data_IF_862347415941
#
_entry.id   IF_862347415941
#
_cell.length_a   1.000
_cell.length_b   1.000
_cell.length_c   1.000
_cell.angle_alpha   90.00
_cell.angle_beta   90.00
_cell.angle_gamma   90.00
#
_symmetry.space_group_name_H-M   'P 1'
#
loop_
_entity.id
_entity.type
_entity.pdbx_description
1 polymer ?
#
# COMPACT_ATOMS: atom_id res chain seq x y z
N UNK A 1 -3.86 -16.77 -9.34
CA UNK A 1 -2.43 -16.32 -9.17
C UNK A 1 -2.08 -14.80 -10.21
N UNK A 2 -1.24 -13.69 -10.14
CA UNK A 2 -1.10 -12.95 -11.13
C UNK A 2 0.58 -13.22 -11.17
N UNK A 3 1.00 -13.32 -12.23
CA UNK A 3 3.03 -13.06 -12.56
C UNK A 3 3.10 -11.97 -13.92
N UNK A 4 3.73 -11.30 -13.34
CA UNK A 4 4.18 -10.24 -14.22
C UNK A 4 5.49 -10.67 -14.32
N UNK A 5 5.66 -10.44 -15.71
CA UNK A 5 6.98 -10.98 -16.05
C UNK A 5 8.39 -10.30 -17.35
N UNK A 6 9.10 -9.34 -16.62
CA UNK A 6 10.03 -8.33 -16.96
C UNK A 6 9.13 -7.53 -18.23
N UNK A 7 8.50 -6.91 -17.33
CA UNK A 7 7.38 -5.90 -17.97
C UNK A 7 8.57 -4.69 -18.16
N UNK A 8 8.21 -3.81 -19.58
CA UNK A 8 9.04 -2.84 -20.03
C UNK A 8 7.80 -1.88 -20.55
N UNK A 9 7.90 -0.11 -20.57
CA UNK A 9 7.27 0.14 -21.15
C UNK A 9 7.84 1.50 -21.60
N UNK A 10 7.65 1.93 -23.02
CA UNK A 10 7.76 3.14 -23.19
C UNK A 10 6.18 4.20 -23.83
N UNK A 11 7.18 5.26 -23.52
CA UNK A 11 6.18 6.24 -24.20
C UNK A 11 6.46 7.01 -25.12
N UNK A 12 6.61 6.92 -26.05
CA UNK A 12 8.01 7.26 -27.12
C UNK A 12 8.94 7.23 -26.52
N UNK A 13 9.96 7.85 -26.04
CA UNK A 13 11.45 8.00 -25.76
C UNK A 13 11.56 7.96 -24.47
N UNK A 14 10.54 7.91 -23.85
CA UNK A 14 10.04 7.58 -22.09
C UNK A 14 10.05 6.66 -21.92
N UNK A 15 11.04 6.12 -20.95
CA UNK A 15 10.54 4.60 -20.32
C UNK A 15 10.32 4.41 -18.89
N UNK A 16 9.18 4.33 -19.22
CA UNK A 16 8.05 4.46 -17.79
C UNK A 16 8.52 3.16 -16.97
N UNK A 17 8.71 1.87 -17.70
CA UNK A 17 8.59 0.69 -16.78
C UNK A 17 10.26 0.23 -17.52
N UNK A 18 10.98 -0.21 -16.64
CA UNK A 18 12.29 -1.16 -16.71
C UNK A 18 12.62 -2.73 -16.53
N UNK A 19 12.03 -3.38 -16.86
CA UNK A 19 11.33 -4.57 -16.67
C UNK A 19 11.31 -5.18 -15.31
N UNK A 20 10.20 -4.84 -14.78
CA UNK A 20 9.82 -5.50 -13.96
C UNK A 20 8.90 -6.83 -13.75
N UNK A 21 9.36 -7.51 -12.42
CA UNK A 21 9.16 -9.25 -12.79
C UNK A 21 8.45 -8.89 -11.09
N UNK A 22 6.74 -9.84 -10.50
CA UNK A 22 6.67 -10.19 -9.73
C UNK A 22 5.55 -11.00 -9.68
N UNK A 23 4.92 -11.81 -8.56
CA UNK A 23 3.81 -13.07 -8.73
C UNK A 23 3.37 -12.56 -7.50
N UNK A 24 2.02 -11.95 -7.15
CA UNK A 24 1.11 -12.05 -6.55
C UNK A 24 0.08 -13.49 -6.25
N UNK A 25 0.06 -14.06 -5.36
CA UNK A 25 -0.71 -15.22 -4.61
C UNK A 25 -1.92 -14.84 -4.72
N UNK A 26 -3.12 -15.77 -4.56
CA UNK A 26 -4.78 -15.46 -4.62
C UNK A 26 -4.82 -15.32 -2.80
N UNK A 27 -5.88 -14.21 -3.12
CA UNK A 27 -5.95 -14.09 -1.46
C UNK A 27 -5.38 -12.66 -0.90
N UNK A 28 -4.40 -12.65 -1.54
CA UNK A 28 -3.33 -11.60 -1.26
C UNK A 28 -3.80 -10.42 -1.27
N UNK A 29 -3.84 -9.16 -0.18
CA UNK A 29 -3.86 -8.26 -0.34
C UNK A 29 -2.54 -7.10 -0.63
N UNK A 30 -2.19 -6.91 -1.71
CA UNK A 30 -0.45 -6.13 -2.19
C UNK A 30 -0.60 -4.67 -2.36
N UNK A 31 0.38 -3.97 -1.52
CA UNK A 31 0.32 -2.71 -1.52
C UNK A 31 1.53 -2.53 -2.61
N UNK A 32 0.95 -1.52 -3.94
CA UNK A 32 1.91 -1.23 -5.13
C UNK A 32 2.57 0.49 -4.76
N UNK A 33 3.43 0.52 -3.90
CA UNK A 33 3.86 1.76 -3.39
C UNK A 33 4.94 2.37 -4.58
N UNK A 34 4.95 4.03 -4.35
CA UNK A 34 5.47 4.46 -4.95
C UNK A 34 5.57 5.98 -4.97
N UNK A 35 6.33 6.83 -5.56
CA UNK A 35 6.00 8.15 -5.57
C UNK A 35 5.24 8.45 -6.89
N UNK A 36 4.84 9.56 -6.96
CA UNK A 36 3.97 9.98 -7.96
C UNK A 36 5.17 10.18 -9.61
N UNK A 37 4.69 9.26 -10.86
CA UNK A 37 5.06 9.06 -11.45
C UNK A 37 6.26 8.13 -11.69
N UNK A 38 6.16 7.22 -10.49
CA UNK A 38 7.00 6.23 -10.26
C UNK A 38 6.27 4.94 -11.23
N UNK A 39 5.12 4.87 -12.20
CA UNK A 39 5.25 3.72 -13.32
C UNK A 39 3.82 2.73 -12.37
N UNK A 40 3.00 3.25 -11.58
CA UNK A 40 2.13 2.57 -10.33
C UNK A 40 1.16 2.36 -11.83
N UNK A 41 0.32 3.05 -12.14
CA UNK A 41 -0.80 3.75 -12.59
C UNK A 41 -0.58 2.95 -14.18
N UNK A 42 0.43 2.71 -14.84
CA UNK A 42 0.94 2.66 -15.69
C UNK A 42 0.93 0.86 -16.21
N UNK A 43 1.41 0.20 -14.89
CA UNK A 43 1.61 -1.11 -14.38
C UNK A 43 0.26 -1.47 -14.21
N UNK A 44 -0.81 -1.01 -13.38
CA UNK A 44 -2.11 -1.02 -13.27
C UNK A 44 -2.78 -1.20 -14.73
N UNK A 45 -2.06 -0.53 -15.33
CA UNK A 45 -2.95 -0.38 -16.79
C UNK A 45 -2.70 -1.56 -17.70
N UNK A 46 -1.35 -2.34 -17.50
CA UNK A 46 -1.08 -3.40 -18.10
C UNK A 46 -1.75 -4.42 -17.49
N UNK A 47 -1.17 -4.58 -16.59
CA UNK A 47 -2.19 -5.82 -15.55
C UNK A 47 -3.72 -5.91 -15.92
N UNK A 48 -4.37 -5.00 -16.14
CA UNK A 48 -5.82 -5.14 -16.54
C UNK A 48 -5.66 -5.31 -18.26
N UNK A 49 -5.18 -5.08 -18.80
CA UNK A 49 -4.78 -5.37 -20.20
C UNK A 49 -5.51 -4.31 -20.59
N UNK A 50 -5.47 -2.97 -20.05
CA UNK A 50 -6.15 -1.36 -20.80
C UNK A 50 -4.80 -1.07 -21.60
N UNK A 51 -3.70 -1.43 -21.31
CA UNK A 51 -2.20 -0.65 -21.69
C UNK A 51 -1.29 -1.79 -22.34
N UNK A 52 -1.17 -1.97 -23.90
CA UNK A 52 -0.37 -3.30 -23.56
C UNK A 52 0.97 -2.51 -23.69
N UNK A 53 1.80 -3.49 -22.74
CA UNK A 53 3.50 -3.60 -23.04
C UNK A 53 4.46 -3.25 -23.85
N UNK A 54 5.59 -2.97 -23.66
CA UNK A 54 6.10 -2.91 -25.04
C UNK A 54 7.06 -4.01 -25.08
N UNK A 55 7.21 -4.45 -24.23
CA UNK A 55 7.98 -6.15 -23.58
C UNK A 55 7.32 -6.95 -22.67
N UNK A 56 7.91 -7.98 -22.61
CA UNK A 56 7.67 -8.83 -20.99
C UNK A 56 5.76 -9.05 -21.58
N UNK A 57 5.43 -9.96 -20.55
CA UNK A 57 4.34 -10.52 -20.39
C UNK A 57 3.41 -10.57 -18.94
N UNK A 58 2.15 -10.64 -19.07
CA UNK A 58 1.16 -10.68 -17.38
C UNK A 58 0.35 -11.83 -17.61
N UNK A 59 0.29 -12.62 -16.57
CA UNK A 59 0.03 -13.89 -16.65
C UNK A 59 -1.07 -13.93 -15.53
N UNK A 60 -2.62 -14.56 -15.69
CA UNK A 60 -3.73 -14.42 -14.70
C UNK A 60 -3.79 -15.80 -14.39
N UNK A 61 -3.28 -16.64 -13.88
CA UNK A 61 -3.30 -18.27 -13.67
C UNK A 61 -2.10 -18.33 -14.61
N UNK A 62 -2.66 -19.34 -15.46
CA UNK A 62 -1.58 -20.27 -16.68
C UNK A 62 -1.67 -19.10 -17.99
N UNK A 63 -2.74 -18.37 -18.06
CA UNK A 63 -3.22 -17.29 -19.15
C UNK A 63 -2.46 -16.08 -19.44
N UNK A 64 -2.16 -15.75 -20.60
CA UNK A 64 -1.57 -14.16 -20.83
C UNK A 64 -2.37 -13.55 -21.04
N UNK A 65 -2.47 -12.57 -20.18
CA UNK A 65 -3.58 -11.32 -20.47
C UNK A 65 -4.35 -10.95 -22.15
N UNK A 66 -3.33 -11.00 -23.21
CA UNK A 66 -4.37 -10.68 -24.28
C UNK A 66 -4.24 -12.37 -25.25
N UNK A 67 -3.95 -13.21 -24.53
CA UNK A 67 -4.60 -14.11 -25.56
C UNK A 67 -6.36 -14.73 -25.17
N UNK A 68 -6.93 -14.50 -24.25
CA UNK A 68 -8.21 -14.29 -24.09
C UNK A 68 -8.30 -12.92 -23.04
N UNK A 69 -8.37 -12.27 -24.09
CA UNK A 69 -8.78 -10.51 -23.08
C UNK A 69 -10.04 -10.23 -22.82
N UNK A 70 -11.08 -10.65 -23.21
CA UNK A 70 -12.34 -10.70 -22.54
C UNK A 70 -12.40 -11.40 -21.57
N UNK A 71 -12.67 -12.62 -21.48
CA UNK A 71 -12.82 -13.35 -20.42
C UNK A 71 -11.53 -13.24 -19.08
N UNK A 72 -10.41 -13.07 -19.50
CA UNK A 72 -9.64 -12.78 -18.03
C UNK A 72 -9.99 -10.79 -17.89
N UNK A 73 -10.62 -10.15 -18.83
CA UNK A 73 -11.05 -9.02 -18.26
C UNK A 73 -12.27 -9.01 -17.30
N UNK A 74 -13.23 -10.14 -17.18
CA UNK A 74 -14.07 -10.62 -16.40
C UNK A 74 -13.49 -11.33 -15.44
N UNK A 75 -12.93 -12.11 -15.25
CA UNK A 75 -11.89 -11.67 -13.55
C UNK A 75 -11.09 -10.51 -13.21
N UNK A 76 -11.57 -9.73 -13.91
CA UNK A 76 -10.62 -8.43 -13.11
C UNK A 76 -11.73 -7.35 -12.84
N UNK A 77 -11.50 -6.69 -11.91
CA UNK A 77 -12.50 -5.36 -11.23
C UNK A 77 -10.88 -4.79 -11.48
N UNK A 78 -11.75 -3.06 -11.74
CA UNK A 78 -10.77 -2.32 -11.67
C UNK A 78 -10.65 -1.01 -11.67
N UNK A 79 -10.88 -0.12 -10.61
CA UNK A 79 -11.27 1.04 -10.82
C UNK A 79 -9.96 2.29 -10.57
N UNK A 80 -9.69 3.16 -11.73
CA UNK A 80 -8.59 4.02 -11.87
C UNK A 80 -9.06 4.96 -11.02
N UNK A 81 -7.43 5.87 -10.67
CA UNK A 81 -7.51 6.81 -10.26
C UNK A 81 -8.40 7.52 -10.48
N UNK A 82 -8.95 8.37 -11.62
CA UNK A 82 -9.75 9.35 -11.85
C UNK A 82 -11.04 8.15 -12.57
N UNK A 83 -11.93 8.02 -11.79
CA UNK A 83 -12.91 7.17 -12.00
C UNK A 83 -13.85 7.69 -12.71
N UNK A 84 -14.32 7.59 -14.30
CA UNK A 84 -15.35 8.09 -15.04
C UNK A 84 -16.52 7.62 -14.46
N UNK A 85 -17.56 8.44 -13.58
CA UNK A 85 -18.46 8.06 -13.47
C UNK A 85 -19.55 8.81 -14.11
N UNK A 86 -20.71 8.41 -14.63
CA UNK A 86 -22.33 8.55 -15.13
C UNK A 86 -22.65 9.74 -14.00
N UNK A 87 -21.88 11.30 -13.70
CA UNK A 87 -22.86 12.04 -12.77
C UNK A 87 -24.19 12.75 -12.72
N UNK A 88 -24.74 11.97 -13.78
CA UNK A 88 -26.30 12.17 -14.23
C UNK A 88 -27.06 11.05 -13.75
N UNK A 89 -26.07 9.86 -13.70
CA UNK A 89 -27.12 8.43 -13.09
C UNK A 89 -27.46 8.63 -11.60
N UNK A 90 -28.38 7.89 -11.52
CA UNK A 90 -28.51 7.24 -10.10
C UNK A 90 -27.73 6.51 -9.44
N UNK A 91 -26.63 5.94 -8.43
CA UNK A 91 -25.82 4.96 -7.93
C UNK A 91 -26.70 3.67 -8.68
N UNK A 92 -27.78 2.84 -8.15
CA UNK A 92 -28.41 1.81 -8.75
C UNK A 92 -28.33 1.76 -10.24
N UNK A 93 -28.61 2.81 -11.36
CA UNK A 93 -28.85 3.14 -12.39
C UNK A 93 -27.47 2.53 -12.87
N UNK A 94 -26.31 3.57 -12.75
CA UNK A 94 -25.27 3.57 -12.90
C UNK A 94 -24.75 1.69 -12.72
N UNK A 95 -24.92 1.11 -11.30
CA UNK A 95 -24.22 0.11 -10.96
C UNK A 95 -24.93 -1.34 -11.92
N UNK A 96 -26.08 -0.96 -12.38
CA UNK A 96 -27.16 -1.94 -13.28
C UNK A 96 -26.90 -1.26 -14.30
N UNK A 97 -26.12 -0.49 -15.43
CA UNK A 97 -25.93 -0.69 -16.62
C UNK A 97 -23.78 -1.32 -16.46
N UNK A 98 -22.90 -0.57 -15.21
CA UNK A 98 -21.94 -1.80 -15.36
C UNK A 98 -22.26 -3.28 -15.39
N UNK A 99 -23.07 -4.01 -14.37
CA UNK A 99 -23.71 -5.30 -14.47
C UNK A 99 -23.74 -5.69 -16.27
N UNK A 100 -24.38 -4.86 -16.37
CA UNK A 100 -24.82 -5.61 -18.13
C UNK A 100 -23.36 -5.31 -18.69
N UNK A 101 -22.92 -4.07 -18.85
CA UNK A 101 -21.61 -4.36 -19.59
C UNK A 101 -20.95 -5.35 -19.44
N UNK A 102 -20.77 -5.77 -17.97
CA UNK A 102 -19.53 -6.71 -17.81
C UNK A 102 -20.42 -8.27 -18.10
N UNK A 103 -21.66 -8.10 -18.62
CA UNK A 103 -22.04 -9.44 -19.18
C UNK A 103 -22.75 -10.31 -18.28
N UNK A 104 -23.59 -9.83 -16.74
CA UNK A 104 -23.97 -10.04 -15.50
C UNK A 104 -25.48 -10.52 -16.67
N UNK A 105 -25.96 -12.08 -16.41
CA UNK A 105 -27.17 -12.08 -17.01
C UNK A 105 -28.27 -11.37 -16.33
N UNK A 106 -29.47 -10.81 -17.14
CA UNK A 106 -30.78 -10.25 -16.27
C UNK A 106 -31.21 -11.28 -15.15
N UNK A 107 -30.97 -12.06 -15.34
CA UNK A 107 -31.59 -12.88 -13.80
C UNK A 107 -30.66 -12.57 -12.55
N UNK A 108 -29.63 -12.40 -12.61
CA UNK A 108 -28.63 -12.23 -11.69
C UNK A 108 -28.33 -10.81 -10.90
N UNK A 109 -28.59 -9.73 -11.97
CA UNK A 109 -28.42 -8.79 -12.09
C UNK A 109 -28.96 -7.82 -10.54
N UNK A 110 -30.33 -8.39 -9.92
CA UNK A 110 -30.52 -7.68 -9.10
C UNK A 110 -29.95 -8.08 -7.60
N UNK A 111 -29.43 -9.64 -7.45
CA UNK A 111 -28.90 -10.17 -6.57
C UNK A 111 -27.26 -9.50 -6.63
N UNK A 112 -26.80 -9.15 -7.69
CA UNK A 112 -24.99 -8.59 -7.99
C UNK A 112 -25.77 -7.49 -7.32
N UNK A 113 -26.67 -6.44 -7.38
CA UNK A 113 -26.93 -4.93 -7.16
C UNK A 113 -26.93 -5.21 -5.86
N UNK A 114 -27.78 -5.68 -5.22
CA UNK A 114 -28.57 -5.70 -3.80
C UNK A 114 -27.47 -6.51 -2.88
N UNK A 115 -26.17 -7.12 -3.40
CA UNK A 115 -25.12 -7.75 -2.10
C UNK A 115 -23.84 -6.71 -2.35
N UNK A 116 -23.99 -5.68 -4.00
CA UNK A 116 -22.19 -4.81 -4.28
C UNK A 116 -22.70 -3.37 -3.32
N UNK A 117 -24.08 -2.95 -3.40
CA UNK A 117 -24.51 -2.22 -2.86
C UNK A 117 -24.26 -2.21 -1.11
N UNK A 118 -24.48 -3.35 -0.60
CA UNK A 118 -24.91 -3.52 1.04
C UNK A 118 -23.61 -3.73 1.40
N UNK A 119 -22.21 -4.50 0.37
CA UNK A 119 -20.95 -4.56 0.60
C UNK A 119 -20.13 -3.15 0.69
N UNK A 120 -20.58 -2.24 -0.02
CA UNK A 120 -20.48 -1.13 -0.21
C UNK A 120 -20.40 -0.25 0.62
N UNK A 121 -21.65 -0.19 1.49
CA UNK A 121 -22.34 0.65 1.95
C UNK A 121 -22.89 1.63 1.32
N UNK A 122 -23.95 1.93 0.25
CA UNK A 122 -24.41 2.26 -0.38
C UNK A 122 -26.08 2.59 -0.37
N UNK A 123 -26.29 1.66 0.58
CA UNK A 123 -27.88 1.16 0.79
C UNK A 123 -28.82 2.42 0.52
N UNK A 124 -28.31 3.68 1.52
CA UNK A 124 -29.02 4.66 1.62
C UNK A 124 -28.49 5.74 0.84
N UNK A 125 -28.05 5.37 -0.19
CA UNK A 125 -27.44 6.40 -1.29
C UNK A 125 -28.02 5.48 -2.86
N UNK A 126 -27.76 4.54 -2.29
CA UNK A 126 -28.35 4.22 -3.91
C UNK A 126 -29.43 5.05 -5.37
N UNK A 127 -30.25 5.67 -4.71
CA UNK A 127 -31.29 6.05 -5.41
C UNK A 127 -30.81 7.68 -5.37
N UNK A 128 -29.46 8.08 -4.78
CA UNK A 128 -29.39 9.52 -5.47
C UNK A 128 -27.84 9.37 -6.68
N UNK A 129 -28.36 10.72 -7.05
CA UNK A 129 -27.68 11.04 -8.30
C UNK A 129 -26.06 10.76 -7.48
N UNK A 130 -25.19 10.77 -8.52
CA UNK A 130 -24.27 10.50 -8.37
C UNK A 130 -23.11 11.88 -8.37
N UNK A 131 -23.65 12.62 -9.05
CA UNK A 131 -23.19 13.83 -9.24
C UNK A 131 -23.13 14.53 -8.21
N UNK A 132 -24.58 14.56 -6.91
CA UNK A 132 -24.45 15.15 -5.44
C UNK A 132 -24.09 14.35 -4.34
N UNK A 133 -22.91 13.16 -4.50
CA UNK A 133 -22.19 12.65 -3.56
C UNK A 133 -21.33 13.26 -2.96
N UNK A 134 -20.77 12.64 -1.83
CA UNK A 134 -19.18 13.25 -1.30
C UNK A 134 -18.19 12.72 -2.21
N UNK A 135 -17.07 13.04 -2.07
CA UNK A 135 -15.95 12.39 -3.08
C UNK A 135 -16.02 10.48 -2.47
N UNK A 136 -16.03 10.40 -1.04
CA UNK A 136 -16.05 9.50 -0.64
C UNK A 136 -17.10 8.37 -1.29
N UNK A 137 -18.35 8.70 -1.04
CA UNK A 137 -19.18 7.84 -1.92
C UNK A 137 -19.26 7.77 -3.06
N UNK A 138 -18.24 8.79 -3.72
CA UNK A 138 -18.04 8.38 -5.10
C UNK A 138 -16.84 7.56 -5.55
N UNK A 139 -15.94 7.57 -4.96
CA UNK A 139 -14.71 6.61 -4.55
C UNK A 139 -16.03 5.01 -4.40
N UNK A 140 -16.40 4.95 -2.97
CA UNK A 140 -17.46 3.61 -2.96
C UNK A 140 -18.33 3.32 -4.23
N UNK A 141 -18.68 4.04 -4.69
CA UNK A 141 -19.20 3.79 -6.29
C UNK A 141 -18.27 2.87 -7.22
N UNK A 142 -16.99 3.68 -7.19
CA UNK A 142 -16.14 2.97 -8.37
C UNK A 142 -15.72 1.93 -7.94
N UNK A 143 -15.70 1.38 -6.62
CA UNK A 143 -15.28 0.06 -6.00
C UNK A 143 -16.44 -0.39 -6.29
N UNK A 144 -17.54 -0.48 -6.29
CA UNK A 144 -18.74 -1.03 -6.47
C UNK A 144 -18.82 -1.69 -7.83
N UNK A 145 -18.72 -0.74 -8.80
CA UNK A 145 -18.71 -1.03 -10.31
C UNK A 145 -17.48 -2.05 -10.50
N UNK A 146 -16.16 -1.82 -9.87
CA UNK A 146 -15.09 -2.61 -9.92
C UNK A 146 -15.37 -3.92 -9.43
N UNK A 147 -16.17 -4.41 -8.25
CA UNK A 147 -17.05 -5.54 -7.54
C UNK A 147 -18.21 -6.23 -8.24
N UNK A 148 -18.61 -5.90 -8.84
CA UNK A 148 -20.29 -6.18 -9.06
C UNK A 148 -20.30 -7.31 -10.10
N UNK A 149 -19.50 -7.71 -10.62
CA UNK A 149 -19.36 -8.79 -11.63
C UNK A 149 -18.53 -9.92 -10.89
N UNK A 150 -18.81 -9.94 -9.55
CA UNK A 150 -17.68 -11.17 -8.56
C UNK A 150 -16.29 -11.20 -9.45
N UNK A 151 -15.27 -10.38 -9.05
CA UNK A 151 -14.31 -10.48 -9.85
C UNK A 151 -13.29 -11.67 -8.99
N UNK A 152 -12.48 -12.15 -9.07
CA UNK A 152 -11.28 -12.89 -8.58
C UNK A 152 -9.90 -12.08 -8.02
N UNK A 153 -9.53 -11.15 -9.04
CA UNK A 153 -9.08 -9.88 -9.07
C UNK A 153 -9.26 -8.67 -8.91
N UNK A 154 -9.12 -7.94 -7.93
CA UNK A 154 -9.71 -6.42 -7.53
C UNK A 154 -8.03 -5.71 -7.73
N UNK A 155 -8.01 -4.58 -8.75
CA UNK A 155 -7.08 -3.95 -9.16
C UNK A 155 -7.53 -2.37 -8.55
N UNK A 156 -7.46 -1.56 -7.80
CA UNK A 156 -7.81 -0.27 -6.94
C UNK A 156 -6.45 0.90 -7.06
N UNK A 157 -6.58 1.46 -8.53
CA UNK A 157 -5.56 2.71 -8.26
C UNK A 157 -5.86 4.13 -7.49
N UNK A 158 -4.95 4.18 -6.41
CA UNK A 158 -5.58 4.92 -5.50
C UNK A 158 -6.99 5.70 -5.10
N UNK A 159 -7.43 4.63 -4.19
CA UNK A 159 -8.67 4.50 -4.17
C UNK A 159 -9.22 5.41 -2.81
N UNK A 160 -8.02 6.15 -1.98
CA UNK A 160 -8.19 6.83 -1.12
C UNK A 160 -8.26 8.48 -1.43
N UNK A 161 -7.38 8.63 -2.66
CA UNK A 161 -6.64 9.83 -2.72
C UNK A 161 -7.98 11.07 -2.42
N UNK A 162 -7.22 12.23 -1.29
CA UNK A 162 -8.21 13.16 -1.21
C UNK A 162 -8.88 13.06 -0.75
N UNK A 163 -9.12 11.84 0.41
CA UNK A 163 -10.66 11.85 0.98
C UNK A 163 -10.18 12.57 2.47
N UNK A 164 -11.56 12.69 2.79
CA UNK A 164 -11.32 13.40 4.58
C UNK A 164 -10.88 11.75 5.86
N UNK A 165 -9.94 12.04 6.66
CA UNK A 165 -9.86 11.30 7.46
C UNK A 165 -10.97 9.92 7.89
N UNK A 166 -11.82 10.16 7.85
CA UNK A 166 -13.23 9.39 8.27
C UNK A 166 -13.52 8.76 7.09
N UNK A 167 -13.69 9.16 6.15
CA UNK A 167 -13.85 8.58 4.81
C UNK A 167 -12.87 7.74 4.65
N UNK A 168 -11.40 8.13 4.37
CA UNK A 168 -10.47 7.29 4.38
C UNK A 168 -10.35 5.87 5.16
N UNK A 169 -10.46 6.07 6.43
CA UNK A 169 -10.61 4.49 7.36
C UNK A 169 -12.32 4.26 7.17
N UNK A 170 -13.12 4.30 6.40
CA UNK A 170 -14.14 3.50 5.99
C UNK A 170 -14.14 2.98 4.61
N UNK A 171 -13.20 3.63 3.56
CA UNK A 171 -13.03 2.36 2.85
C UNK A 171 -11.67 1.78 2.47
N UNK A 172 -10.92 2.02 3.45
CA UNK A 172 -9.68 1.25 3.76
C UNK A 172 -10.27 0.07 4.60
N UNK A 173 -11.49 -0.05 5.60
CA UNK A 173 -12.22 -1.26 5.85
C UNK A 173 -12.33 -1.63 5.03
N UNK A 174 -13.10 -0.99 4.10
CA UNK A 174 -13.90 -1.80 2.85
C UNK A 174 -12.88 -2.65 1.99
N UNK A 175 -11.69 -2.01 1.78
CA UNK A 175 -10.76 -2.47 1.08
C UNK A 175 -10.21 -3.72 1.47
N UNK A 176 -9.91 -3.82 2.81
CA UNK A 176 -9.63 -5.08 3.59
C UNK A 176 -10.55 -6.20 3.80
N UNK A 177 -12.04 -5.73 4.17
CA UNK A 177 -12.96 -6.47 3.84
C UNK A 177 -12.99 -7.57 2.80
N UNK A 178 -12.40 -6.73 1.63
CA UNK A 178 -12.90 -7.68 0.52
C UNK A 178 -11.54 -8.27 0.00
N UNK A 179 -10.11 -8.75 0.78
CA UNK A 179 -9.48 -9.32 0.90
C UNK A 179 -10.10 -10.98 1.34
N UNK A 180 -8.87 -11.73 1.22
CA UNK A 180 -9.22 -13.09 1.33
C UNK A 180 -10.06 -13.85 0.92
N UNK A 181 -11.08 -13.35 -0.35
CA UNK A 181 -11.75 -13.64 -0.75
C UNK A 181 -11.26 -13.72 -2.61
N UNK A 182 -10.44 -12.35 -2.39
CA UNK A 182 -10.19 -11.95 -4.00
C UNK A 182 -8.92 -11.24 -3.24
N UNK A 183 -8.14 -11.87 -4.39
CA UNK A 183 -6.39 -11.03 -5.04
C UNK A 183 -6.78 -9.66 -4.98
N UNK A 184 -6.42 -8.82 -4.33
CA UNK A 184 -6.26 -6.86 -4.26
C UNK A 184 -5.09 -6.24 -4.69
N UNK A 185 -4.87 -6.04 -5.58
CA UNK A 185 -3.91 -4.76 -5.88
C UNK A 185 -4.18 -3.58 -5.74
N UNK A 186 -3.39 -2.94 -4.61
CA UNK A 186 -3.67 -1.57 -3.79
C UNK A 186 -2.67 -0.50 -4.55
N UNK A 187 -3.24 0.35 -5.41
CA UNK A 187 -1.79 1.30 -5.33
C UNK A 187 -2.04 2.40 -5.23
N UNK A 188 -0.72 3.26 -4.04
CA UNK A 188 -1.06 4.42 -3.10
C UNK A 188 0.89 4.89 -3.45
N UNK A 189 0.39 6.21 -2.93
CA UNK A 189 1.73 6.90 -2.61
C UNK A 189 1.45 7.10 -1.18
N UNK A 190 0.56 6.77 -0.13
CA UNK A 190 0.49 6.79 1.57
C UNK A 190 0.95 5.51 1.95
N UNK A 191 1.97 5.39 2.78
CA UNK A 191 2.58 4.64 3.28
C UNK A 191 2.11 4.27 4.30
N UNK A 192 0.92 4.93 4.74
CA UNK A 192 0.31 4.21 6.22
C UNK A 192 -1.38 3.69 5.34
N UNK A 193 -1.41 3.40 4.42
CA UNK A 193 -2.84 3.22 4.17
C UNK A 193 -2.02 1.19 3.70
N UNK A 194 -0.77 1.55 3.06
CA UNK A 194 -0.42 0.04 3.11
C UNK A 194 0.17 -0.60 3.95
N UNK A 195 0.74 0.03 5.10
CA UNK A 195 0.75 -0.73 6.38
C UNK A 195 -0.53 -1.08 7.31
N UNK A 196 -1.58 -0.42 7.06
CA UNK A 196 -2.88 -0.56 7.89
C UNK A 196 -3.53 -1.75 6.58
N UNK A 197 -3.24 -1.79 5.56
CA UNK A 197 -4.43 -2.70 5.11
C UNK A 197 -4.08 -3.79 3.64
N UNK A 198 -2.04 -3.77 3.37
CA UNK A 198 -1.79 -4.81 2.96
C UNK A 198 -0.91 -5.72 3.70
N UNK A 199 -0.72 -7.16 3.40
CA UNK A 199 0.07 -8.18 3.93
C UNK A 199 1.44 -8.02 3.49
N UNK A 200 1.84 -7.49 2.33
CA UNK A 200 2.32 -7.10 1.24
C UNK A 200 2.84 -5.85 0.88
N UNK A 201 3.91 -5.16 0.37
CA UNK A 201 4.57 -4.21 -0.58
C UNK A 201 5.27 -4.40 -1.55
N UNK A 202 4.94 -3.90 -2.71
CA UNK A 202 6.02 -4.09 -4.06
C UNK A 202 6.38 -2.25 -3.81
N UNK A 203 7.41 -1.89 -3.98
CA UNK A 203 8.12 -0.93 -3.65
C UNK A 203 8.94 -0.10 -5.15
N UNK A 204 8.18 0.78 -5.88
CA UNK A 204 8.78 0.99 -7.03
C UNK A 204 8.99 2.58 -6.97
N UNK A 205 10.04 3.26 -7.78
CA UNK A 205 10.81 4.11 -8.12
C UNK A 205 11.49 4.27 -9.25
N UNK A 206 10.79 5.02 -10.16
CA UNK A 206 11.50 5.56 -11.28
C UNK A 206 11.50 4.17 -12.52
N UNK A 207 10.51 3.84 -12.85
CA UNK A 207 9.80 2.67 -13.52
C UNK A 207 10.76 1.49 -13.18
N UNK A 208 11.32 1.17 -11.54
CA UNK A 208 12.06 -0.10 -11.60
C UNK A 208 11.17 -0.70 -10.29
N UNK A 209 11.43 -1.89 -9.78
CA UNK A 209 10.53 -2.51 -8.64
C UNK A 209 12.41 -2.04 -7.43
N UNK A 210 12.28 -1.99 -6.60
CA UNK A 210 13.26 -1.74 -5.22
C UNK A 210 13.40 -2.80 -4.22
N UNK A 211 12.42 -2.89 -3.51
CA UNK A 211 11.89 -3.62 -2.62
C UNK A 211 10.80 -4.73 -2.90
N UNK A 212 10.73 -5.81 -2.62
CA UNK A 212 9.17 -6.84 -2.42
C UNK A 212 9.28 -7.35 -1.50
N UNK A 213 8.62 -7.51 -0.09
CA UNK A 213 8.35 -7.99 1.27
C UNK A 213 7.12 -8.11 1.31
N UNK A 214 7.18 -8.84 2.78
CA UNK A 214 5.91 -8.60 4.29
C UNK A 214 6.24 -6.96 4.60
N UNK A 215 5.55 -6.60 5.19
CA UNK A 215 5.49 -5.17 5.59
C UNK A 215 6.44 -5.12 6.79
N UNK A 216 6.09 -6.58 7.83
CA UNK A 216 7.70 -6.84 8.44
C UNK A 216 9.13 -7.59 7.65
N UNK A 217 8.74 -7.78 6.98
CA UNK A 217 9.98 -8.30 6.31
C UNK A 217 10.83 -7.04 6.00
N UNK A 218 10.27 -5.92 5.14
CA UNK A 218 10.66 -4.82 4.95
C UNK A 218 11.09 -3.65 5.99
N UNK A 219 10.43 -3.89 6.83
CA UNK A 219 10.88 -3.31 8.34
C UNK A 219 12.00 -4.21 8.56
N UNK A 220 12.05 -5.54 8.76
CA UNK A 220 13.76 -6.06 9.21
C UNK A 220 14.71 -6.15 8.34
N UNK A 221 14.01 -6.05 7.14
CA UNK A 221 15.73 -5.90 5.99
C UNK A 221 16.33 -4.61 5.78
N UNK A 222 15.35 -3.48 6.49
CA UNK A 222 16.33 -2.23 6.69
C UNK A 222 16.91 -1.92 7.99
N UNK A 223 16.28 -3.07 9.14
CA UNK A 223 16.77 -3.32 10.50
C UNK A 223 18.21 -4.03 10.39
N UNK A 224 18.37 -4.96 9.84
CA UNK A 224 19.75 -5.83 9.56
C UNK A 224 20.63 -5.41 8.63
N UNK A 225 20.37 -3.99 7.89
CA UNK A 225 21.21 -3.48 7.32
C UNK A 225 21.65 -1.44 7.95
N UNK A 226 20.79 -1.43 8.46
CA UNK A 226 21.09 -0.14 9.75
C UNK A 226 21.49 -0.85 10.77
N UNK A 227 23.16 -0.01 11.21
CA UNK A 227 23.21 -0.34 11.98
C UNK A 227 22.63 0.44 13.44
N UNK A 228 22.25 -0.47 14.04
CA UNK A 228 21.27 0.08 15.37
C UNK A 228 19.74 0.20 15.28
N UNK A 229 19.78 -0.49 16.72
CA UNK A 229 18.27 -0.15 17.02
C UNK A 229 17.75 1.20 17.62
N UNK A 230 16.25 1.50 16.96
CA UNK A 230 16.15 2.47 17.81
C UNK A 230 15.10 2.11 18.74
N UNK A 231 15.13 2.99 19.63
CA UNK A 231 14.27 3.04 21.24
C UNK A 231 14.13 4.56 21.42
N UNK A 232 13.28 4.42 21.78
CA UNK A 232 12.02 5.72 22.66
C UNK A 232 12.20 5.29 23.99
N UNK A 233 12.19 6.50 24.56
CA UNK A 233 12.20 6.71 25.54
C UNK A 233 11.93 8.23 26.40
N UNK A 234 10.61 8.27 27.26
CA UNK A 234 9.95 9.13 28.01
C UNK A 234 10.60 8.77 29.73
N UNK A 235 11.20 9.89 29.89
CA UNK A 235 11.37 10.32 31.32
C UNK A 235 10.50 11.80 32.17
N UNK A 236 10.47 11.77 33.33
CA UNK A 236 9.74 12.45 34.02
C UNK A 236 10.64 13.67 34.14
N UNK A 237 10.38 15.14 33.63
CA UNK A 237 11.43 15.90 34.38
C UNK A 237 12.30 16.75 33.20
N UNK A 238 13.33 16.79 33.73
CA UNK A 238 14.25 17.61 33.03
C UNK A 238 15.15 16.73 31.46
N UNK A 239 14.53 16.24 30.44
CA UNK A 239 14.94 15.25 29.45
C UNK A 239 16.26 16.03 28.73
N UNK A 240 16.60 17.47 28.91
CA UNK A 240 18.28 17.54 28.21
C UNK A 240 19.21 16.83 29.13
N UNK A 241 18.94 16.97 31.05
CA UNK A 241 19.98 16.27 31.17
C UNK A 241 20.12 14.41 30.89
N UNK A 242 18.48 14.45 31.12
CA UNK A 242 18.68 12.28 30.50
C UNK A 242 19.15 12.45 29.92
N UNK A 243 19.37 13.07 28.53
CA UNK A 243 19.89 13.36 27.24
C UNK A 243 21.40 12.80 27.10
N UNK A 244 21.87 13.62 27.88
CA UNK A 244 23.29 13.55 28.36
C UNK A 244 23.75 12.46 28.69
N UNK A 245 22.83 12.38 29.90
CA UNK A 245 23.20 10.67 30.87
C UNK A 245 22.87 9.53 29.63
N UNK A 246 22.06 9.22 29.03
CA UNK A 246 21.62 8.40 27.84
C UNK A 246 22.65 8.45 27.01
N UNK A 247 23.64 9.48 26.34
CA UNK A 247 24.71 9.34 25.65
C UNK A 247 25.68 8.77 26.35
N UNK A 248 26.34 8.72 27.86
CA UNK A 248 27.46 8.19 28.29
C UNK A 248 27.00 6.43 28.65
N UNK A 249 25.75 5.94 27.59
CA UNK A 249 25.77 4.66 28.02
C UNK A 249 26.52 4.17 26.83
N UNK A 250 27.56 2.84 26.91
CA UNK A 250 27.84 2.22 26.10
C UNK A 250 26.55 1.23 25.09
N UNK A 251 26.84 1.24 23.74
CA UNK A 251 26.19 0.59 22.74
C UNK A 251 25.00 1.98 22.15
N UNK A 252 25.18 3.09 23.17
CA UNK A 252 24.45 4.07 22.35
C UNK A 252 25.24 4.73 21.37
N UNK A 253 24.81 5.18 19.68
CA UNK A 253 25.42 5.38 18.63
C UNK A 253 25.06 6.84 18.80
N UNK A 254 23.86 7.80 19.12
CA UNK A 254 23.05 8.44 18.60
C UNK A 254 21.86 8.95 19.35
N UNK A 255 21.76 9.94 20.57
CA UNK A 255 20.18 10.24 20.93
C UNK A 255 20.21 11.87 20.72
N UNK A 256 18.38 11.82 20.61
CA UNK A 256 18.07 13.40 19.85
C UNK A 256 16.49 13.14 20.94
N UNK A 257 16.17 14.46 21.09
CA UNK A 257 14.99 14.39 21.73
C UNK A 257 13.85 15.29 20.52
N UNK A 258 12.78 14.05 20.08
CA UNK A 258 11.79 14.68 19.20
C UNK A 258 11.02 15.80 19.73
N UNK A 259 9.91 16.05 18.95
CA UNK A 259 9.18 17.27 19.12
C UNK A 259 8.26 17.31 20.33
N UNK A 260 7.83 16.09 20.59
CA UNK A 260 7.05 15.33 21.99
C UNK A 260 8.01 15.31 23.35
N UNK A 261 8.81 15.43 23.42
CA UNK A 261 9.89 15.52 24.28
C UNK A 261 10.33 13.99 25.01
N UNK A 262 10.32 12.90 23.81
CA UNK A 262 10.65 11.85 23.85
C UNK A 262 12.07 11.97 23.44
N UNK A 263 13.14 11.06 24.23
CA UNK A 263 14.20 10.88 23.92
C UNK A 263 14.23 9.81 22.46
N UNK A 264 14.90 9.67 21.26
CA UNK A 264 14.98 8.64 20.27
C UNK A 264 16.25 8.30 20.06
N UNK A 265 16.77 7.16 20.74
CA UNK A 265 18.12 6.38 20.72
C UNK A 265 18.29 5.54 19.79
N UNK A 266 19.34 5.91 19.02
CA UNK A 266 19.89 5.35 18.28
C UNK A 266 21.38 4.36 18.72
N UNK A 267 20.99 2.92 18.80
CA UNK A 267 22.23 2.13 19.25
C UNK A 267 22.32 0.69 18.17
N UNK A 268 23.84 0.18 19.00
CA UNK A 268 24.67 -0.54 17.93
C UNK A 268 23.81 -2.08 17.86
N UNK A 269 24.11 -2.35 16.90
CA UNK A 269 23.20 -3.89 16.76
C UNK A 269 23.72 -5.07 17.27
N UNK A 270 22.37 -5.75 17.65
CA UNK A 270 21.98 -6.95 18.63
C UNK A 270 22.33 -6.52 19.52
N UNK A 271 22.49 -5.65 20.53
CA UNK A 271 22.46 -5.76 21.40
C UNK A 271 21.10 -4.80 22.09
N UNK A 272 20.24 -5.14 22.80
CA UNK A 272 18.95 -4.60 23.75
C UNK A 272 19.36 -3.94 24.81
N UNK A 273 20.26 -2.79 24.60
CA UNK A 273 20.70 -1.87 25.46
C UNK A 273 19.27 -1.26 26.58
N UNK A 274 17.97 -1.71 26.34
CA UNK A 274 17.27 -1.07 27.31
C UNK A 274 17.71 -0.78 28.81
N UNK A 275 17.60 -1.97 29.08
CA UNK A 275 18.21 -2.14 30.39
C UNK A 275 18.93 -1.59 31.42
N UNK A 276 20.24 -1.29 30.27
CA UNK A 276 21.59 -0.82 30.71
C UNK A 276 21.07 1.10 30.83
N UNK A 277 20.31 1.28 29.69
CA UNK A 277 19.66 2.87 29.80
C UNK A 277 18.65 3.06 30.86
N UNK A 278 17.93 1.93 31.32
CA UNK A 278 16.95 2.48 32.53
C UNK A 278 17.66 2.29 33.81
N UNK A 279 19.07 1.21 34.23
CA UNK A 279 19.76 1.03 35.05
C UNK A 279 20.50 2.44 35.25
N UNK A 280 21.36 3.09 34.50
CA UNK A 280 22.21 4.23 34.29
C UNK A 280 21.06 5.54 34.38
N UNK A 281 20.15 5.34 33.99
CA UNK A 281 19.22 6.76 34.60
C UNK A 281 18.52 6.87 35.86
N UNK A 282 18.55 5.57 36.31
CA UNK A 282 18.03 5.46 37.79
C UNK A 282 19.01 5.61 38.40
N UNK A 283 20.15 5.66 38.25
CA UNK A 283 21.16 5.69 39.53
C UNK A 283 21.41 6.85 39.29
N UNK A 284 21.13 8.21 38.43
CA UNK A 284 21.00 9.49 38.12
C UNK A 284 19.80 10.06 38.75
N UNK A 285 19.53 9.68 39.88
CA UNK A 285 18.33 10.20 40.01
C UNK A 285 17.06 10.16 39.30
N UNK A 286 17.18 9.90 37.65
CA UNK A 286 15.93 10.09 36.82
C UNK A 286 14.70 9.06 37.03
N UNK A 287 13.62 9.77 36.66
CA UNK A 287 12.45 8.64 36.92
C UNK A 287 12.09 8.38 35.49
N UNK A 288 12.51 7.09 34.82
CA UNK A 288 11.71 6.53 33.74
C UNK A 288 10.16 6.18 33.29
N UNK A 289 9.51 6.82 32.68
CA UNK A 289 7.82 6.68 32.30
C UNK A 289 7.65 5.25 31.54
N UNK A 290 8.42 5.74 30.56
CA UNK A 290 8.57 4.68 29.77
C UNK A 290 9.65 4.12 28.93
N UNK A 291 9.95 2.79 28.22
CA UNK A 291 10.83 2.98 27.14
C UNK A 291 10.70 1.51 26.46
N UNK A 292 10.50 1.28 25.22
CA UNK A 292 10.31 0.78 24.33
C UNK A 292 11.18 0.78 23.21
N UNK A 293 11.70 -0.58 22.29
CA UNK A 293 11.95 -0.18 20.65
C UNK A 293 11.02 0.22 20.20
N UNK A 294 11.58 1.25 19.43
CA UNK A 294 10.18 2.05 17.93
C UNK A 294 10.37 1.19 16.84
N UNK A 295 9.56 0.99 16.88
CA UNK A 295 9.22 0.31 15.41
C UNK A 295 8.84 0.94 14.21
N UNK A 296 10.19 1.01 13.06
CA UNK A 296 9.98 1.47 12.12
C UNK A 296 9.00 1.26 11.70
N UNK A 297 8.53 2.78 10.77
CA UNK A 297 7.68 3.03 10.40
C UNK A 297 7.69 2.30 8.81
N UNK A 298 6.90 2.48 7.53
CA UNK A 298 7.08 1.82 6.20
C UNK A 298 8.09 3.19 5.66
N UNK A 299 7.40 4.34 6.19
CA UNK A 299 7.87 5.70 5.66
C UNK A 299 9.76 6.07 5.68
N UNK A 300 9.55 5.37 7.11
CA UNK A 300 11.31 5.30 7.18
C UNK A 300 11.98 3.76 6.18
N UNK A 301 11.27 3.34 5.54
CA UNK A 301 11.72 1.96 5.04
C UNK A 301 11.54 2.34 3.77
N UNK A 302 10.64 3.24 2.99
CA UNK A 302 10.69 3.49 1.98
C UNK A 302 12.09 4.58 1.40
N UNK A 303 12.01 5.62 2.39
CA UNK A 303 13.11 6.60 2.12
C UNK A 303 14.47 5.73 2.32
N UNK A 304 14.47 4.64 2.97
CA UNK A 304 15.42 4.42 3.08
C UNK A 304 16.15 3.49 1.63
N UNK A 305 15.53 2.68 1.25
CA UNK A 305 15.08 1.55 -0.21
C UNK A 305 15.32 2.93 -1.60
N UNK A 306 15.13 4.36 -1.49
CA UNK A 306 15.03 5.33 -2.37
C UNK A 306 16.22 5.79 -2.36
N UNK A 307 16.86 6.18 -1.30
CA UNK A 307 18.15 7.02 -1.29
C UNK A 307 19.02 6.17 -1.75
N UNK A 308 18.85 4.48 -0.82
CA UNK A 308 19.87 3.29 -1.38
C UNK A 308 20.28 3.36 -2.32
N UNK A 309 18.74 3.41 -3.40
CA UNK A 309 19.10 2.60 -4.75
C UNK A 309 20.11 4.41 -5.52
N UNK A 310 20.38 5.60 -5.14
CA UNK A 310 21.37 6.50 -5.38
C UNK A 310 22.17 5.95 -5.26
N UNK A 311 22.97 4.80 -4.01
CA UNK A 311 24.53 4.52 -3.89
C UNK A 311 24.89 3.61 -5.62
N UNK A 312 26.28 3.81 -5.63
CA UNK A 312 26.16 2.52 -6.46
C UNK A 312 26.66 1.27 -6.38
N UNK A 313 26.35 0.95 -5.05
CA UNK A 313 26.66 -0.29 -4.67
C UNK A 313 25.20 -0.99 -3.89
N UNK A 314 23.92 -0.64 -4.33
CA UNK A 314 22.78 -1.04 -4.53
C UNK A 314 22.54 -2.36 -5.21
N UNK A 315 22.37 -2.87 -4.64
CA UNK A 315 22.00 -4.83 -5.35
C UNK A 315 20.53 -5.38 -4.69
N UNK A 316 19.60 -4.72 -5.47
CA UNK A 316 18.42 -4.96 -5.33
C UNK A 316 17.42 -6.48 -4.97
N UNK A 317 18.47 -7.39 -5.87
CA UNK A 317 18.04 -8.74 -5.87
C UNK A 317 18.10 -9.70 -4.34
N UNK A 318 18.55 -8.58 -3.54
CA UNK A 318 18.48 -9.31 -1.76
C UNK A 318 17.43 -8.77 -1.44
N UNK A 319 16.20 -8.09 -1.69
CA UNK A 319 15.24 -7.63 -1.40
C UNK A 319 13.65 -7.91 -2.47
N UNK A 320 14.31 -8.59 -3.46
CA UNK A 320 13.41 -8.74 -4.32
C UNK A 320 13.09 -10.62 -4.32
N UNK A 321 12.34 -11.43 -3.92
CA UNK A 321 11.86 -12.97 -3.68
C UNK A 321 10.98 -13.23 -4.82
#
# INVERSE_FOLDING_TARGET
MIRVDNIVKYYGEHLALKGISYTINKGEIVGFLGPNGAGKSTMMRIITGYLPATSGFVYLDDYEIYDNPIELKRKIGYMPENISLYTEMTVIDYLKFAAKLKGISRKHIKGALENTIEITGLTKYKDRIIGHLSKGYKQRTGIAQAIIHDPEVLILDEPTSGLDPNQLIEVRSLIKSLGGTRTVILSTHILSEVEDTCERALIIDNGELIAEDTIEGLKTAMDREILGGNIELKVAGKVEDALIRVREVQGVIQAETDNFGSIIIECERGNDIRASIVKHLVQGDFEVLEIRAKERSLEEVFIYFTDKKKSEDFDKSKYIK
#
